data_IF_777393265120
#
_entry.id   IF_777393265120
#
_cell.length_a   1.000
_cell.length_b   1.000
_cell.length_c   1.000
_cell.angle_alpha   90.00
_cell.angle_beta   90.00
_cell.angle_gamma   90.00
#
_symmetry.space_group_name_H-M   'P 1'
#
loop_
_entity.id
_entity.type
_entity.pdbx_description
1 polymer ?
#
# COMPACT_ATOMS: atom_id res chain seq x y z
N UNK A 1 -5.97 -41.32 6.98
CA UNK A 1 -4.90 -40.44 7.06
C UNK A 1 -5.13 -39.28 8.02
N UNK A 2 -4.30 -39.20 8.70
CA UNK A 2 -3.99 -38.18 9.76
C UNK A 2 -3.73 -37.03 8.85
N UNK A 3 -4.39 -35.89 9.19
CA UNK A 3 -4.23 -34.73 8.63
C UNK A 3 -3.03 -34.28 9.90
N UNK A 4 -2.02 -33.94 8.55
CA UNK A 4 -0.97 -33.49 8.93
C UNK A 4 -1.16 -31.43 9.00
N UNK A 5 -1.24 -30.95 10.25
CA UNK A 5 -0.91 -29.87 9.76
C UNK A 5 0.48 -28.80 10.32
N UNK A 6 0.40 -28.65 8.49
CA UNK A 6 1.27 -28.29 8.23
C UNK A 6 1.32 -26.36 8.62
N UNK A 7 1.76 -26.31 9.64
CA UNK A 7 2.10 -25.15 10.68
C UNK A 7 3.38 -24.45 10.22
N UNK A 8 3.77 -23.05 9.81
CA UNK A 8 5.34 -22.59 10.13
C UNK A 8 5.35 -22.59 11.42
N UNK A 9 6.64 -22.26 12.11
CA UNK A 9 7.08 -22.55 13.06
C UNK A 9 8.03 -21.13 13.06
N UNK A 10 7.77 -19.82 14.10
CA UNK A 10 8.26 -18.91 14.18
C UNK A 10 9.26 -18.84 15.12
N UNK A 11 9.69 -19.78 16.23
CA UNK A 11 10.39 -19.56 16.83
C UNK A 11 10.35 -21.58 17.29
N UNK A 12 11.83 -21.57 17.69
CA UNK A 12 11.66 -22.75 18.65
C UNK A 12 11.66 -22.81 19.85
N UNK A 13 11.68 -24.26 20.44
CA UNK A 13 11.68 -24.11 22.25
C UNK A 13 12.20 -23.27 23.02
N UNK A 14 13.53 -23.44 22.52
CA UNK A 14 14.37 -22.30 23.07
C UNK A 14 14.19 -21.09 22.57
N UNK A 15 13.27 -20.68 22.32
CA UNK A 15 13.04 -19.23 21.77
C UNK A 15 13.55 -18.82 20.83
N UNK A 16 14.44 -19.71 20.26
CA UNK A 16 15.21 -18.30 18.90
C UNK A 16 14.54 -18.38 17.55
N UNK A 17 14.81 -17.26 16.93
CA UNK A 17 13.71 -17.46 16.13
C UNK A 17 14.23 -18.22 14.93
N UNK A 18 13.05 -18.77 14.08
CA UNK A 18 13.16 -19.81 13.09
C UNK A 18 13.01 -19.03 11.84
N UNK A 19 13.84 -19.54 10.46
CA UNK A 19 13.36 -18.95 9.00
C UNK A 19 12.45 -20.14 8.23
N UNK A 20 12.40 -20.05 6.94
CA UNK A 20 11.57 -21.10 6.22
C UNK A 20 12.25 -22.09 5.72
N UNK A 21 13.57 -22.36 5.81
CA UNK A 21 14.28 -23.32 5.75
C UNK A 21 15.09 -24.13 7.15
N UNK A 22 14.66 -23.43 8.35
CA UNK A 22 14.66 -24.44 9.42
C UNK A 22 14.38 -25.49 9.26
N UNK A 23 15.41 -26.72 9.91
CA UNK A 23 15.00 -28.12 10.09
C UNK A 23 13.22 -28.18 10.38
N UNK A 24 13.01 -27.41 11.34
CA UNK A 24 11.35 -27.28 11.84
C UNK A 24 10.23 -26.92 10.70
N UNK A 25 10.73 -26.86 9.70
CA UNK A 25 9.92 -26.07 8.70
C UNK A 25 10.07 -26.33 7.11
N UNK A 26 11.18 -27.06 7.15
CA UNK A 26 11.93 -27.83 5.92
C UNK A 26 10.55 -28.60 5.44
N UNK A 27 10.02 -29.33 6.39
CA UNK A 27 8.92 -30.57 5.63
C UNK A 27 8.05 -29.75 5.12
N UNK A 28 7.30 -28.51 5.60
CA UNK A 28 6.20 -27.79 4.97
C UNK A 28 6.88 -27.08 3.52
N UNK A 29 7.90 -26.66 3.68
CA UNK A 29 8.73 -26.10 2.40
C UNK A 29 9.16 -26.81 1.31
N UNK A 30 9.48 -27.77 1.81
CA UNK A 30 9.61 -28.90 0.73
C UNK A 30 7.98 -29.85 0.48
N UNK A 31 7.22 -29.78 0.53
CA UNK A 31 6.11 -30.12 0.78
C UNK A 31 5.14 -28.83 0.01
N UNK A 32 5.66 -27.45 0.16
CA UNK A 32 5.08 -26.28 -0.93
C UNK A 32 5.89 -26.45 -2.41
N UNK A 33 7.01 -26.82 -2.47
CA UNK A 33 7.81 -26.90 -3.40
C UNK A 33 7.41 -28.37 -4.30
N UNK A 34 7.26 -29.36 -3.94
CA UNK A 34 6.90 -30.40 -4.61
C UNK A 34 5.49 -30.22 -5.29
N UNK A 35 4.49 -29.56 -4.16
CA UNK A 35 2.75 -29.60 -4.77
C UNK A 35 2.95 -28.34 -5.78
N UNK A 36 3.65 -26.68 -5.63
CA UNK A 36 4.23 -26.20 -6.97
C UNK A 36 4.91 -26.68 -8.42
N UNK A 37 5.52 -27.19 -8.30
CA UNK A 37 6.18 -28.46 -9.29
C UNK A 37 5.11 -29.32 -9.86
N UNK A 38 4.38 -29.97 -9.45
CA UNK A 38 3.12 -30.87 -9.62
C UNK A 38 1.98 -30.08 -10.81
N UNK A 39 1.97 -28.97 -10.38
CA UNK A 39 1.25 -27.64 -11.05
C UNK A 39 1.49 -27.22 -11.94
N UNK A 40 3.01 -26.82 -11.76
CA UNK A 40 3.96 -26.11 -12.40
C UNK A 40 5.43 -26.67 -12.77
N UNK A 41 5.44 -27.51 -13.70
CA UNK A 41 6.51 -28.48 -13.99
C UNK A 41 7.52 -27.25 -14.07
N UNK A 42 7.53 -26.48 -14.98
CA UNK A 42 8.45 -25.31 -15.73
C UNK A 42 9.09 -24.34 -14.78
N UNK A 43 8.71 -24.34 -14.02
CA UNK A 43 8.64 -23.07 -12.98
C UNK A 43 10.42 -23.34 -12.36
N UNK A 44 11.23 -22.62 -11.90
CA UNK A 44 12.48 -22.78 -11.47
C UNK A 44 12.42 -22.59 -9.96
N UNK A 45 12.67 -23.33 -9.58
CA UNK A 45 12.88 -23.94 -8.11
C UNK A 45 13.40 -22.78 -7.18
N UNK A 46 13.72 -21.53 -7.97
CA UNK A 46 14.51 -20.78 -7.00
C UNK A 46 13.49 -19.60 -6.78
N UNK A 47 12.84 -19.48 -7.85
CA UNK A 47 11.29 -18.52 -8.11
C UNK A 47 10.40 -19.19 -6.80
N UNK A 48 10.41 -20.29 -6.89
CA UNK A 48 8.99 -21.22 -5.75
C UNK A 48 9.76 -20.66 -4.42
N UNK A 49 11.30 -21.31 -3.87
CA UNK A 49 11.87 -20.57 -3.40
C UNK A 49 12.17 -19.48 -2.29
N UNK A 50 11.94 -18.17 -3.52
CA UNK A 50 12.41 -17.27 -2.86
C UNK A 50 10.51 -16.46 -2.42
N UNK A 51 9.56 -17.46 -2.92
CA UNK A 51 7.87 -17.20 -2.74
C UNK A 51 7.69 -17.91 -1.66
N UNK A 52 8.53 -18.81 -1.45
CA UNK A 52 8.36 -19.49 0.32
C UNK A 52 8.63 -18.48 1.40
N UNK A 53 9.65 -17.94 1.11
CA UNK A 53 10.47 -17.25 1.85
C UNK A 53 9.88 -15.79 2.57
N UNK A 54 9.17 -14.90 1.44
CA UNK A 54 7.79 -14.07 1.24
C UNK A 54 6.99 -14.72 1.85
N UNK A 55 6.25 -15.54 1.37
CA UNK A 55 5.10 -15.71 3.13
C UNK A 55 5.76 -16.18 4.07
N UNK A 56 6.49 -16.98 4.26
CA UNK A 56 7.08 -17.09 5.84
C UNK A 56 7.75 -15.62 6.22
N UNK A 57 7.68 -14.74 5.83
CA UNK A 57 8.00 -13.42 6.70
C UNK A 57 6.84 -12.99 6.93
N UNK A 58 6.09 -12.94 5.74
CA UNK A 58 4.47 -12.64 6.26
C UNK A 58 3.78 -13.02 6.99
N UNK A 59 3.61 -14.56 7.35
CA UNK A 59 3.07 -15.20 8.27
C UNK A 59 3.81 -15.13 9.84
N UNK A 60 5.60 -14.58 9.73
CA UNK A 60 6.05 -14.64 10.53
C UNK A 60 5.43 -13.22 11.52
N UNK A 61 5.14 -12.27 10.31
CA UNK A 61 4.79 -10.72 10.93
C UNK A 61 3.43 -10.65 11.81
N UNK A 62 2.58 -11.68 10.98
CA UNK A 62 1.10 -11.53 11.48
C UNK A 62 0.96 -12.13 12.82
N UNK A 63 1.71 -13.16 12.92
CA UNK A 63 2.41 -13.53 14.46
C UNK A 63 2.64 -13.14 15.17
N UNK A 64 3.71 -11.82 14.89
CA UNK A 64 4.49 -10.95 16.20
C UNK A 64 3.30 -10.13 16.25
N UNK A 65 2.52 -9.51 15.56
CA UNK A 65 1.49 -8.62 15.50
C UNK A 65 0.36 -8.99 16.29
N UNK A 66 -0.27 -10.19 16.16
CA UNK A 66 -0.42 -11.04 17.16
C UNK A 66 -0.47 -11.21 18.13
N UNK A 67 0.48 -11.70 18.54
CA UNK A 67 1.70 -11.42 20.10
C UNK A 67 1.44 -10.33 20.65
N UNK A 68 2.04 -9.77 19.38
CA UNK A 68 2.12 -8.06 20.35
C UNK A 68 0.99 -7.17 20.65
N UNK A 69 -0.41 -7.73 20.48
CA UNK A 69 -1.75 -6.76 19.98
C UNK A 69 -1.86 -5.72 19.31
N UNK A 70 -1.06 -5.47 18.08
CA UNK A 70 -0.90 -4.53 17.30
C UNK A 70 -1.64 -4.75 15.97
N UNK A 71 -2.91 -5.39 15.93
CA UNK A 71 -3.21 -6.12 14.82
C UNK A 71 -4.32 -5.20 14.34
N UNK A 72 -4.40 -4.51 15.51
CA UNK A 72 -6.19 -3.06 15.16
C UNK A 72 -4.99 -2.05 14.11
N UNK A 73 -4.23 -1.88 15.13
CA UNK A 73 -3.25 -0.43 14.84
C UNK A 73 -2.68 -1.13 13.07
N UNK A 74 -2.12 -2.01 12.79
CA UNK A 74 -2.07 -2.15 12.07
C UNK A 74 -3.02 -2.35 10.25
N UNK A 75 -4.35 -2.62 10.94
CA UNK A 75 -5.80 -3.23 9.90
C UNK A 75 -6.28 -1.61 9.80
N UNK A 76 -5.83 -0.21 11.02
CA UNK A 76 -5.57 1.10 10.64
C UNK A 76 -4.78 1.89 9.60
N UNK A 77 -3.43 1.39 9.76
CA UNK A 77 -2.60 1.73 8.70
C UNK A 77 -2.59 1.21 7.51
N UNK A 78 -3.06 -0.59 7.35
CA UNK A 78 -3.52 -0.37 5.81
C UNK A 78 -4.47 -0.08 5.57
N UNK A 79 -5.83 0.29 6.01
CA UNK A 79 -6.81 0.99 5.50
C UNK A 79 -6.42 2.67 5.04
N UNK A 80 -5.60 3.11 5.51
CA UNK A 80 -5.33 4.38 5.06
C UNK A 80 -3.98 4.55 3.85
N UNK A 81 -3.15 3.38 3.95
CA UNK A 81 -2.63 3.32 2.43
C UNK A 81 -2.85 2.88 1.70
N UNK A 82 -4.27 2.02 1.94
CA UNK A 82 -5.49 1.47 0.52
C UNK A 82 -5.88 2.42 -0.25
N UNK A 83 -6.38 3.83 0.76
CA UNK A 83 -7.13 4.45 0.42
C UNK A 83 -6.38 5.32 -0.19
N UNK A 84 -5.17 5.76 -0.13
CA UNK A 84 -3.91 6.72 0.02
C UNK A 84 -3.60 5.91 -2.06
N UNK A 85 -3.26 4.79 -1.76
CA UNK A 85 -2.95 3.82 -3.08
C UNK A 85 -4.24 3.64 -4.05
N UNK A 86 -4.91 3.45 -3.56
CA UNK A 86 -6.38 3.87 -5.11
C UNK A 86 -6.57 5.45 -5.00
N UNK A 87 -6.80 6.50 -4.75
CA UNK A 87 -6.65 7.84 -4.93
C UNK A 87 -4.95 8.08 -5.67
N UNK A 88 -4.15 7.49 -5.62
CA UNK A 88 -2.86 7.39 -6.50
C UNK A 88 -3.02 7.03 -7.95
N UNK A 89 -3.59 5.83 -7.86
CA UNK A 89 -3.91 4.92 -9.21
C UNK A 89 -4.91 6.15 -10.03
N UNK A 90 -6.09 6.55 -9.48
CA UNK A 90 -7.23 7.30 -10.03
C UNK A 90 -6.66 8.55 -10.79
N UNK A 91 -5.52 8.86 -10.06
CA UNK A 91 -4.76 10.21 -10.58
C UNK A 91 -3.79 10.04 -11.33
N UNK A 92 -3.25 8.68 -11.37
CA UNK A 92 -2.39 8.42 -12.46
C UNK A 92 -3.20 7.89 -13.63
N UNK A 93 -4.54 7.61 -13.72
CA UNK A 93 -5.03 7.24 -15.10
C UNK A 93 -5.76 8.54 -15.62
N UNK A 94 -5.94 9.18 -14.34
CA UNK A 94 -6.78 10.50 -14.89
C UNK A 94 -5.72 11.13 -15.77
N UNK A 95 -4.19 11.38 -15.63
CA UNK A 95 -3.32 12.07 -15.78
C UNK A 95 -3.06 11.49 -16.93
N UNK A 96 -2.83 9.97 -17.54
CA UNK A 96 -2.68 9.32 -19.12
C UNK A 96 -3.79 10.02 -19.94
N UNK A 97 -5.28 10.22 -19.18
CA UNK A 97 -6.21 10.21 -19.98
C UNK A 97 -6.32 12.06 -20.65
N UNK A 98 -5.60 12.64 -19.72
CA UNK A 98 -5.41 14.25 -19.75
C UNK A 98 -4.98 14.45 -21.21
N UNK A 99 -6.03 14.93 -22.01
CA UNK A 99 -5.05 15.25 -23.26
C UNK A 99 -4.02 16.67 -23.47
N UNK A 100 -4.45 17.69 -22.83
CA UNK A 100 -4.21 19.15 -22.63
C UNK A 100 -2.88 19.12 -21.92
N UNK A 101 -1.93 18.14 -22.15
CA UNK A 101 -0.07 18.24 -21.31
C UNK A 101 0.11 17.61 -22.28
N UNK A 102 1.53 18.01 -22.43
CA UNK A 102 2.51 18.04 -23.13
C UNK A 102 3.17 16.22 -22.28
N UNK A 103 3.87 15.37 -23.76
CA UNK A 103 4.37 14.48 -22.71
C UNK A 103 5.45 14.17 -22.11
N UNK A 104 6.03 14.99 -22.09
CA UNK A 104 7.40 15.49 -21.19
C UNK A 104 6.96 15.94 -19.33
N UNK A 105 5.80 16.63 -19.96
CA UNK A 105 5.45 17.35 -18.19
C UNK A 105 4.15 16.20 -17.77
N UNK A 106 3.96 15.09 -18.17
CA UNK A 106 3.07 14.08 -18.02
C UNK A 106 3.92 13.27 -17.47
N UNK A 107 4.86 13.15 -18.38
CA UNK A 107 6.02 12.28 -17.45
C UNK A 107 6.57 12.45 -16.38
N UNK A 108 7.19 13.79 -16.04
CA UNK A 108 7.25 14.24 -14.89
C UNK A 108 6.66 14.21 -13.67
N UNK A 109 4.92 14.15 -13.76
CA UNK A 109 3.98 14.73 -13.17
C UNK A 109 3.55 13.05 -12.62
N UNK A 110 4.08 11.69 -13.52
CA UNK A 110 4.03 10.44 -13.16
C UNK A 110 4.95 10.25 -12.77
N UNK A 111 6.26 10.44 -12.26
CA UNK A 111 7.11 10.36 -11.57
C UNK A 111 7.16 11.12 -10.18
N UNK A 112 6.47 11.92 -9.86
CA UNK A 112 5.91 12.43 -8.42
C UNK A 112 4.92 12.01 -8.41
N UNK A 113 4.46 11.46 -8.66
CA UNK A 113 2.60 10.65 -8.03
C UNK A 113 3.11 9.60 -7.01
N UNK A 114 3.61 9.90 -6.21
CA UNK A 114 3.95 9.23 -4.83
C UNK A 114 3.31 9.52 -3.41
N UNK A 115 2.93 8.52 -2.73
CA UNK A 115 2.06 8.09 -1.60
C UNK A 115 2.87 9.26 -0.95
N UNK A 116 4.06 9.35 -0.36
CA UNK A 116 4.76 9.97 0.21
C UNK A 116 4.11 11.85 -0.06
N UNK A 117 3.66 12.16 -0.70
CA UNK A 117 3.26 14.06 -1.48
C UNK A 117 1.89 13.97 -1.32
N UNK A 118 1.71 12.71 -0.93
CA UNK A 118 -0.01 12.69 -0.92
C UNK A 118 -0.58 13.32 0.70
N UNK A 119 -1.54 13.98 1.04
CA UNK A 119 -2.16 14.17 1.94
C UNK A 119 -2.79 12.99 2.48
N UNK A 120 -2.62 12.82 4.19
CA UNK A 120 -3.26 11.98 4.50
C UNK A 120 -5.00 12.17 5.13
N UNK A 121 -5.37 11.36 4.94
CA UNK A 121 -6.90 11.09 4.72
C UNK A 121 -7.53 10.27 6.47
N UNK A 122 -8.05 11.40 7.27
CA UNK A 122 -8.37 10.25 8.46
C UNK A 122 -10.32 10.09 8.82
N UNK A 123 -10.75 9.39 9.12
CA UNK A 123 -11.63 9.05 9.34
C UNK A 123 -12.15 10.38 10.44
N UNK A 124 -12.83 10.92 10.20
CA UNK A 124 -13.64 11.85 11.36
C UNK A 124 -14.57 11.14 12.08
N UNK A 125 -14.09 11.30 13.44
CA UNK A 125 -15.02 10.49 14.44
C UNK A 125 -15.94 11.06 14.78
N UNK A 126 -16.30 12.23 14.52
CA UNK A 126 -18.10 13.13 14.99
C UNK A 126 -18.85 12.70 13.92
N UNK A 127 -18.12 11.95 12.43
CA UNK A 127 -19.20 12.27 11.39
C UNK A 127 -19.30 10.99 10.55
N UNK A 128 -19.61 9.67 10.63
CA UNK A 128 -19.96 8.74 9.92
C UNK A 128 -19.94 9.01 8.63
N UNK A 129 -18.88 8.92 7.62
CA UNK A 129 -19.00 9.19 6.23
C UNK A 129 -18.50 10.13 5.69
N UNK A 130 -17.69 10.99 6.59
CA UNK A 130 -16.39 12.07 6.21
C UNK A 130 -15.04 11.86 6.35
N UNK A 131 -13.96 12.40 5.96
CA UNK A 131 -12.54 12.04 5.92
C UNK A 131 -12.24 13.64 5.43
N UNK A 132 -11.60 13.87 6.76
CA UNK A 132 -10.67 15.03 7.52
C UNK A 132 -9.13 14.62 6.60
N UNK A 133 -8.85 15.49 5.66
CA UNK A 133 -7.75 15.62 4.69
C UNK A 133 -7.19 16.98 5.23
N UNK A 134 -5.44 16.35 6.08
CA UNK A 134 -4.90 17.43 5.98
C UNK A 134 -3.88 17.83 5.41
N UNK A 135 -3.36 19.30 5.11
CA UNK A 135 -2.70 19.63 3.87
C UNK A 135 -0.94 19.71 4.38
N UNK A 136 -0.60 19.86 3.53
CA UNK A 136 0.83 19.34 4.00
C UNK A 136 1.44 20.58 3.52
N UNK A 137 2.27 21.68 4.41
CA UNK A 137 2.55 22.99 3.77
C UNK A 137 3.52 23.07 3.67
N UNK A 138 4.71 22.04 3.14
CA UNK A 138 5.72 22.06 2.66
C UNK A 138 5.53 21.44 0.68
N UNK A 139 4.15 21.26 0.38
CA UNK A 139 4.20 20.75 -0.95
C UNK A 139 3.22 22.37 -1.78
N UNK A 140 4.22 22.26 -2.41
CA UNK A 140 3.50 23.46 -3.72
C UNK A 140 2.05 23.95 -4.34
N UNK A 141 1.97 24.72 -4.43
CA UNK A 141 0.37 25.28 -4.53
C UNK A 141 0.51 24.67 -6.14
N UNK A 142 1.21 24.62 -7.02
CA UNK A 142 0.80 24.20 -8.38
C UNK A 142 0.82 22.32 -8.28
N UNK A 143 1.04 21.93 -7.17
CA UNK A 143 1.15 20.29 -7.21
C UNK A 143 -0.16 20.14 -6.59
N UNK A 144 -0.73 21.27 -5.81
CA UNK A 144 -2.15 21.08 -4.65
C UNK A 144 -3.33 21.36 -5.94
N UNK A 145 -3.47 22.12 -6.93
CA UNK A 145 -3.81 22.51 -7.96
C UNK A 145 -3.57 21.20 -9.15
N UNK A 146 -2.82 20.49 -9.62
CA UNK A 146 -3.00 19.96 -9.99
C UNK A 146 -3.57 17.92 -9.62
N UNK A 147 -3.18 18.06 -8.21
CA UNK A 147 -3.74 16.67 -7.66
C UNK A 147 -5.70 17.40 -7.93
N UNK A 148 -5.92 18.38 -7.48
CA UNK A 148 -7.19 18.88 -7.21
C UNK A 148 -7.77 18.79 -8.74
N UNK A 149 -6.95 18.85 -10.15
CA UNK A 149 -7.78 18.78 -10.79
C UNK A 149 -8.08 17.64 -11.94
N UNK A 150 -7.05 16.93 -11.38
CA UNK A 150 -6.97 15.19 -11.42
C UNK A 150 -7.88 14.99 -10.56
N UNK A 151 -8.05 14.99 -9.19
CA UNK A 151 -9.53 14.17 -8.59
C UNK A 151 -10.20 14.82 -9.28
N UNK A 152 -10.90 15.89 -9.44
CA UNK A 152 -12.09 16.22 -10.40
C UNK A 152 -12.65 15.64 -11.31
N UNK A 153 -11.40 15.41 -12.20
CA UNK A 153 -11.77 15.20 -13.33
C UNK A 153 -12.16 13.29 -13.28
N UNK A 154 -11.82 12.46 -12.28
CA UNK A 154 -12.06 11.17 -11.93
C UNK A 154 -13.38 11.29 -11.26
N UNK A 155 -13.95 12.27 -10.31
CA UNK A 155 -15.22 12.55 -10.05
C UNK A 155 -16.18 12.98 -10.72
N UNK A 156 -15.77 13.61 -12.08
CA UNK A 156 -16.65 13.64 -13.04
C UNK A 156 -16.97 12.20 -14.00
N UNK A 157 -16.51 11.73 -14.05
CA UNK A 157 -16.60 10.38 -14.41
C UNK A 157 -17.16 8.74 -13.67
N UNK A 158 -17.27 8.97 -12.66
CA UNK A 158 -17.68 8.05 -11.61
C UNK A 158 -19.69 9.01 -12.15
N UNK A 159 -20.65 7.79 -11.87
CA UNK A 159 -22.10 7.37 -11.84
C UNK A 159 -22.71 8.61 -10.97
N UNK A 160 -23.58 8.80 -11.09
CA UNK A 160 -24.68 9.38 -9.66
C UNK A 160 -24.52 8.69 -8.61
N UNK A 161 -24.67 7.60 -8.95
CA UNK A 161 -25.27 6.51 -7.80
C UNK A 161 -23.14 6.82 -6.80
N UNK A 162 -22.26 6.43 -7.33
CA UNK A 162 -20.91 6.25 -7.06
C UNK A 162 -20.83 7.53 -6.48
N UNK A 163 -20.91 8.63 -7.05
CA UNK A 163 -20.44 9.98 -5.95
C UNK A 163 -21.50 10.72 -5.03
N UNK A 164 -22.76 9.82 -4.65
CA UNK A 164 -23.43 9.62 -3.53
C UNK A 164 -23.12 8.86 -2.63
N UNK A 165 -22.25 7.74 -3.05
CA UNK A 165 -21.90 6.69 -1.79
C UNK A 165 -20.47 7.07 -1.88
N UNK A 166 -19.99 8.32 -1.90
CA UNK A 166 -18.46 8.34 -1.72
C UNK A 166 -18.32 9.32 -0.34
N UNK A 167 -17.90 8.97 0.64
CA UNK A 167 -17.75 9.75 1.61
C UNK A 167 -16.90 11.31 1.36
N UNK A 168 -17.74 11.88 1.93
CA UNK A 168 -17.39 13.55 2.07
C UNK A 168 -16.30 13.99 2.38
N UNK A 169 -15.94 15.08 1.87
CA UNK A 169 -13.74 15.22 2.11
C UNK A 169 -13.90 17.03 3.08
N UNK A 170 -13.74 16.56 4.13
CA UNK A 170 -13.68 18.02 5.32
C UNK A 170 -12.25 18.52 4.79
N UNK A 171 -11.82 19.39 4.74
CA UNK A 171 -10.69 20.40 4.88
C UNK A 171 -10.05 20.22 6.15
N UNK A 172 -9.28 19.63 6.60
CA UNK A 172 -8.59 19.62 8.47
C UNK A 172 -7.46 20.98 8.27
N UNK A 173 -6.79 20.52 10.07
CA UNK A 173 -5.44 20.81 9.96
C UNK A 173 -4.13 20.94 9.33
N UNK A 174 -3.21 21.53 9.52
CA UNK A 174 -2.10 21.66 8.50
C UNK A 174 -1.08 20.14 9.22
N UNK A 175 -0.96 19.51 8.28
CA UNK A 175 -0.57 18.36 8.69
C UNK A 175 1.23 18.89 9.64
N UNK A 176 2.27 18.09 10.39
CA UNK A 176 2.91 18.13 11.12
C UNK A 176 4.09 17.24 10.61
N UNK A 177 4.00 16.20 9.16
CA UNK A 177 4.58 15.48 8.46
C UNK A 177 5.93 16.34 7.80
N UNK A 178 7.08 15.74 8.02
CA UNK A 178 8.33 16.78 7.81
C UNK A 178 8.51 16.66 6.46
N UNK A 179 8.76 17.49 5.93
CA UNK A 179 9.39 17.61 4.21
C UNK A 179 10.25 16.02 3.73
N UNK A 180 9.59 15.47 3.20
CA UNK A 180 10.66 14.14 2.84
C UNK A 180 12.11 14.96 1.82
N UNK A 181 12.72 13.71 2.21
CA UNK A 181 13.95 13.67 0.94
C UNK A 181 13.32 14.18 -0.39
N UNK A 182 14.14 15.26 -0.82
CA UNK A 182 13.96 15.60 -2.08
C UNK A 182 14.45 14.35 -3.32
N UNK A 183 13.86 14.34 -4.13
CA UNK A 183 14.52 13.10 -5.37
C UNK A 183 14.66 14.22 -6.59
N UNK A 184 15.45 13.77 -7.11
CA UNK A 184 15.85 14.32 -8.40
C UNK A 184 14.92 14.50 -9.26
N UNK A 185 14.48 15.97 -10.03
CA UNK A 185 13.17 16.30 -10.95
C UNK A 185 11.87 16.09 -9.86
N UNK A 186 12.02 15.72 -8.66
CA UNK A 186 10.87 16.04 -7.72
C UNK A 186 10.36 17.79 -7.07
N UNK A 187 11.45 18.63 -7.46
CA UNK A 187 11.84 19.67 -6.70
C UNK A 187 10.19 20.51 -7.01
N UNK A 188 9.98 20.97 -7.98
CA UNK A 188 8.98 21.50 -8.24
C UNK A 188 7.18 20.80 -6.93
N UNK A 189 6.98 19.70 -6.74
CA UNK A 189 6.52 19.30 -5.56
C UNK A 189 6.43 20.13 -4.56
N UNK A 190 7.79 20.75 -4.18
CA UNK A 190 8.12 21.53 -3.07
C UNK A 190 7.57 22.79 -3.17
N UNK A 191 7.82 23.21 -1.70
CA UNK A 191 7.55 24.77 -1.38
C UNK A 191 9.48 25.30 -1.41
#
# INVERSE_FOLDING_TARGET
MTERDFIWKTKNEAGNILKYNSAENKEMSDFIIEFVKGQYPDEVEGVVREGIKTNFESFKAKKRREETGKQEEHNKKMAVYSRLKRKLNNRKKALKEKSSMPKEQKETVMQSMEIQYMSSEQTDSEDEGSFIVTLLPWRSDDFDKLVKKLDQKHENKLSKRSRRQNNIRKVGAVSLRKKPEVVPGHEWVFR
#
